data_IF_449332177966
#
_entry.id   IF_449332177966
#
_cell.length_a   1.000
_cell.length_b   1.000
_cell.length_c   1.000
_cell.angle_alpha   90.00
_cell.angle_beta   90.00
_cell.angle_gamma   90.00
#
_symmetry.space_group_name_H-M   'P 1'
#
loop_
_entity.id
_entity.type
_entity.pdbx_description
1 polymer ?
#
# COMPACT_ATOMS: atom_id res chain seq x y z
N UNK A 1 16.20 16.02 9.33
CA UNK A 1 14.75 16.83 8.49
C UNK A 1 13.84 16.05 8.48
N UNK A 2 12.43 16.16 8.87
CA UNK A 2 11.97 15.13 8.48
C UNK A 2 11.15 14.85 7.12
N UNK A 3 11.39 14.23 6.22
CA UNK A 3 10.62 14.30 4.92
C UNK A 3 8.91 13.99 5.26
N UNK A 4 8.38 14.95 5.12
CA UNK A 4 7.26 15.32 5.06
C UNK A 4 6.73 14.69 3.51
N UNK A 5 7.14 13.46 3.08
CA UNK A 5 6.71 12.93 1.90
C UNK A 5 5.18 13.20 1.58
N UNK A 6 4.85 13.65 0.47
CA UNK A 6 3.47 13.36 -0.13
C UNK A 6 2.63 12.52 0.57
N UNK A 7 1.17 12.63 1.17
CA UNK A 7 0.97 11.37 1.70
C UNK A 7 0.12 9.96 0.50
N UNK A 8 0.30 10.44 -0.75
CA UNK A 8 0.29 9.86 -1.70
C UNK A 8 1.93 8.65 -2.35
N UNK A 9 2.84 9.74 -1.68
CA UNK A 9 4.41 8.59 -1.64
C UNK A 9 4.26 7.83 -0.13
N UNK A 10 3.81 8.15 1.08
CA UNK A 10 3.94 6.85 1.95
C UNK A 10 3.02 6.11 1.96
N UNK A 11 2.16 6.42 0.86
CA UNK A 11 1.11 5.66 0.73
C UNK A 11 1.46 4.54 -0.16
N UNK A 12 2.28 5.01 -1.38
CA UNK A 12 3.07 4.31 -2.84
C UNK A 12 4.13 3.42 -1.96
N UNK A 13 4.88 3.78 -0.59
CA UNK A 13 5.80 2.94 0.05
C UNK A 13 5.31 1.87 0.91
N UNK A 14 4.12 2.41 1.88
CA UNK A 14 3.46 1.52 2.33
C UNK A 14 2.88 -0.06 1.28
N UNK A 15 2.48 0.24 -0.07
CA UNK A 15 2.03 -0.55 -0.92
C UNK A 15 3.59 -1.59 -1.58
N UNK A 16 4.61 -0.83 -1.50
CA UNK A 16 5.79 -1.12 -1.53
C UNK A 16 6.43 -2.27 -0.64
N UNK A 17 6.44 -2.23 0.87
CA UNK A 17 6.78 -2.48 1.78
C UNK A 17 6.01 -3.62 2.45
N UNK A 18 4.55 -3.54 1.90
CA UNK A 18 3.76 -4.52 1.93
C UNK A 18 4.73 -5.94 1.60
N UNK A 19 5.02 -6.13 0.52
CA UNK A 19 5.94 -7.08 0.03
C UNK A 19 4.77 -7.91 -1.61
N UNK A 20 5.52 -8.76 -1.60
CA UNK A 20 4.54 -9.91 -2.72
C UNK A 20 4.52 -9.38 -3.78
N UNK A 21 3.73 -9.91 -4.60
CA UNK A 21 3.97 -9.96 -5.98
C UNK A 21 3.84 -8.54 -6.48
N UNK A 22 4.06 -7.82 -7.70
CA UNK A 22 4.03 -6.74 -8.07
C UNK A 22 2.53 -6.56 -8.79
N UNK A 23 2.30 -7.48 -9.81
CA UNK A 23 0.84 -7.52 -10.05
C UNK A 23 -0.53 -6.93 -9.47
N UNK A 24 -0.71 -7.47 -8.00
CA UNK A 24 -2.12 -6.94 -7.56
C UNK A 24 -1.87 -5.42 -6.80
N UNK A 25 -0.59 -4.91 -6.76
CA UNK A 25 -0.40 -3.57 -6.41
C UNK A 25 -0.49 -2.52 -8.08
N UNK A 26 -0.02 -3.25 -8.83
CA UNK A 26 -0.23 -2.33 -9.83
C UNK A 26 -1.95 -2.58 -10.47
N UNK A 27 -2.46 -3.30 -10.21
CA UNK A 27 -3.54 -3.62 -10.34
C UNK A 27 -4.50 -2.72 -9.37
N UNK A 28 -4.26 -2.36 -8.41
CA UNK A 28 -4.32 -1.62 -7.42
C UNK A 28 -4.74 -0.11 -7.57
N UNK A 29 -3.43 -0.03 -8.14
CA UNK A 29 -3.03 1.44 -8.58
C UNK A 29 -3.62 1.79 -9.92
N UNK A 30 -4.03 1.13 -10.86
CA UNK A 30 -5.03 1.46 -11.92
C UNK A 30 -6.26 1.61 -11.94
N UNK A 31 -6.78 0.30 -10.47
CA UNK A 31 -8.33 0.89 -10.20
C UNK A 31 -8.67 1.71 -9.88
N UNK A 32 -7.77 2.42 -8.35
CA UNK A 32 -7.59 3.60 -7.67
C UNK A 32 -7.32 4.59 -8.07
N UNK A 33 -6.47 4.70 -8.81
CA UNK A 33 -6.08 5.84 -9.70
C UNK A 33 -4.89 6.64 -8.51
N UNK A 34 -4.55 6.65 -7.41
CA UNK A 34 -3.62 6.94 -6.63
C UNK A 34 -3.33 5.95 -5.54
N UNK A 35 -1.97 6.01 -4.70
CA UNK A 35 -1.50 4.67 -3.71
C UNK A 35 -2.52 5.34 -2.49
N UNK A 36 -2.56 6.89 -2.32
CA UNK A 36 -4.09 6.99 -1.21
C UNK A 36 -5.06 6.26 -1.28
N UNK A 37 -5.75 6.30 -2.60
CA UNK A 37 -7.16 6.12 -2.64
C UNK A 37 -7.16 4.43 -2.54
N UNK A 38 -5.57 3.90 -3.27
CA UNK A 38 -5.83 2.13 -2.95
C UNK A 38 -5.69 1.67 -1.58
N UNK A 39 -4.87 2.43 -0.75
CA UNK A 39 -4.74 2.57 0.70
C UNK A 39 -6.18 2.34 1.46
N UNK A 40 -6.96 3.51 1.30
CA UNK A 40 -7.84 3.87 1.83
C UNK A 40 -9.48 2.48 0.98
N UNK A 41 -9.30 2.04 -0.17
CA UNK A 41 -10.09 1.57 -0.41
C UNK A 41 -10.06 -0.18 0.27
N UNK A 42 -9.12 -0.69 1.06
CA UNK A 42 -9.41 -1.16 2.53
C UNK A 42 -8.98 -2.81 1.99
N UNK A 43 -9.16 -3.72 2.66
CA UNK A 43 -8.93 -5.16 2.73
C UNK A 43 -9.90 -5.87 1.51
N UNK A 44 -10.95 -5.40 1.57
CA UNK A 44 -12.21 -5.84 0.39
C UNK A 44 -11.73 -6.04 -0.90
N UNK A 45 -11.27 -4.73 -1.45
CA UNK A 45 -10.39 -4.15 -2.62
C UNK A 45 -9.23 -4.37 -2.80
N UNK A 46 -8.28 -4.70 -2.01
CA UNK A 46 -7.05 -5.36 -1.77
C UNK A 46 -6.90 -7.42 -2.02
N UNK A 47 -8.12 -7.65 -1.38
CA UNK A 47 -8.30 -8.96 -1.94
C UNK A 47 -8.93 -9.14 -3.62
N UNK A 48 -9.90 -8.30 -4.06
CA UNK A 48 -10.38 -8.19 -5.21
C UNK A 48 -8.85 -8.15 -6.36
N UNK A 49 -8.23 -7.22 -5.81
CA UNK A 49 -6.78 -6.55 -7.02
C UNK A 49 -5.84 -8.25 -6.92
N UNK A 50 -5.84 -9.22 -5.98
CA UNK A 50 -5.23 -10.29 -5.78
C UNK A 50 -4.32 -10.23 -4.54
N UNK A 51 -4.40 -9.13 -3.74
CA UNK A 51 -3.10 -9.28 -2.60
C UNK A 51 -3.32 -10.64 -1.69
N UNK A 52 -2.32 -10.99 -1.53
CA UNK A 52 -2.17 -12.42 -0.64
C UNK A 52 -2.44 -11.88 1.03
N UNK A 53 -2.97 -13.07 1.67
CA UNK A 53 -3.18 -12.81 3.16
C UNK A 53 -1.91 -11.87 3.65
N UNK A 54 -1.09 -12.25 3.29
CA UNK A 54 0.30 -11.83 4.30
C UNK A 54 0.67 -10.26 3.62
N UNK A 55 0.11 -9.93 2.76
CA UNK A 55 0.43 -8.16 2.15
C UNK A 55 -0.81 -7.41 2.81
N UNK A 56 -1.98 -7.78 2.69
CA UNK A 56 -2.95 -7.53 3.91
C UNK A 56 -2.89 -7.91 4.99
N UNK A 57 -1.93 -8.46 5.32
CA UNK A 57 -2.11 -7.97 6.99
C UNK A 57 -0.87 -7.26 7.07
N UNK A 58 -0.06 -6.78 6.34
CA UNK A 58 1.20 -5.80 6.58
C UNK A 58 0.71 -4.38 5.87
N UNK A 59 -0.66 -4.75 5.30
CA UNK A 59 -0.70 -3.14 5.18
C UNK A 59 -1.85 -2.80 5.95
N UNK A 60 -2.54 -3.67 6.86
CA UNK A 60 -3.37 -3.30 8.18
C UNK A 60 -2.26 -2.86 9.29
N UNK A 61 -1.02 -3.65 9.31
CA UNK A 61 -0.53 -2.93 10.30
C UNK A 61 1.18 -2.41 9.83
N UNK A 62 0.83 -1.54 9.30
CA UNK A 62 2.11 -0.74 8.41
C UNK A 62 3.20 -0.40 9.61
N UNK A 63 4.63 -1.20 9.63
CA UNK A 63 5.23 -0.68 10.53
C UNK A 63 5.78 0.73 10.69
N UNK A 64 5.74 1.44 11.39
CA UNK A 64 5.59 3.21 11.24
C UNK A 64 7.23 3.09 11.40
N UNK A 65 8.41 2.46 11.65
CA UNK A 65 9.55 2.49 11.37
C UNK A 65 10.22 1.84 10.30
N UNK A 66 9.28 1.68 9.26
CA UNK A 66 9.58 1.26 8.13
C UNK A 66 9.72 2.31 7.43
N UNK A 67 9.06 3.37 7.29
CA UNK A 67 8.38 4.58 6.63
C UNK A 67 9.95 5.86 7.02
N UNK A 68 10.36 5.44 8.13
CA UNK A 68 11.46 6.64 9.16
C UNK A 68 12.54 6.15 8.45
N UNK A 69 13.11 7.28 7.35
CA UNK A 69 14.55 7.19 6.63
C UNK A 69 14.77 8.53 7.10
#
# INVERSE_FOLDING_TARGET
>A
MPTDLSPDTDALLQLILAGGAPEPRHGLLVAHGSPAAALRAGPSAWRAAGCSGEQRTRLLRPDPASLSH
#
